data_IF_773598136722
#
_entry.id   IF_773598136722
#
_cell.length_a   1.000
_cell.length_b   1.000
_cell.length_c   1.000
_cell.angle_alpha   90.00
_cell.angle_beta   90.00
_cell.angle_gamma   90.00
#
_symmetry.space_group_name_H-M   'P 1'
#
loop_
_entity.id
_entity.type
_entity.pdbx_description
1 polymer ?
#
# COMPACT_ATOMS: atom_id res chain seq x y z
N UNK A 1 13.19 -13.39 -25.10
CA UNK A 1 11.89 -13.14 -26.10
C UNK A 1 10.54 -13.99 -24.93
N UNK A 2 10.84 -15.03 -24.12
CA UNK A 2 9.79 -15.42 -23.75
C UNK A 2 9.41 -14.27 -22.10
N UNK A 3 10.05 -13.97 -21.62
CA UNK A 3 10.22 -12.82 -20.32
C UNK A 3 8.86 -12.11 -20.54
N UNK A 4 8.43 -11.24 -21.61
CA UNK A 4 7.69 -10.09 -22.03
C UNK A 4 6.27 -10.80 -21.86
N UNK A 5 6.37 -12.35 -22.44
CA UNK A 5 5.27 -12.68 -22.64
C UNK A 5 4.36 -12.86 -21.81
N UNK A 6 5.25 -13.57 -20.47
CA UNK A 6 4.82 -14.55 -19.23
C UNK A 6 4.73 -13.27 -18.10
N UNK A 7 5.87 -12.14 -18.08
CA UNK A 7 5.11 -10.78 -17.72
C UNK A 7 3.89 -10.34 -18.16
N UNK A 8 3.15 -10.03 -19.13
CA UNK A 8 2.02 -9.49 -19.30
C UNK A 8 0.75 -10.35 -19.05
N UNK A 9 0.96 -12.23 -19.23
CA UNK A 9 -0.23 -13.13 -18.59
C UNK A 9 -0.07 -13.00 -17.29
N UNK A 10 1.04 -12.80 -16.57
CA UNK A 10 0.72 -12.99 -14.75
C UNK A 10 0.48 -11.83 -14.62
N UNK A 11 0.69 -10.68 -15.22
CA UNK A 11 0.04 -9.08 -14.50
C UNK A 11 -1.56 -9.39 -15.00
N UNK A 12 -2.16 -9.31 -15.75
CA UNK A 12 -3.46 -9.59 -16.19
C UNK A 12 -4.50 -10.90 -15.62
N UNK A 13 -3.17 -11.62 -15.08
CA UNK A 13 -3.77 -12.92 -14.41
C UNK A 13 -4.61 -12.28 -12.89
N UNK A 14 -3.27 -11.60 -12.17
CA UNK A 14 -3.46 -11.00 -11.02
C UNK A 14 -4.10 -10.10 -11.27
N UNK A 15 -4.30 -9.06 -11.81
CA UNK A 15 -5.41 -7.79 -12.06
C UNK A 15 -6.60 -8.71 -11.93
N UNK A 16 -7.11 -9.36 -12.69
CA UNK A 16 -8.55 -10.15 -13.15
C UNK A 16 -8.99 -10.92 -12.01
N UNK A 17 -7.71 -11.62 -11.39
CA UNK A 17 -7.73 -12.15 -9.80
C UNK A 17 -8.20 -11.23 -8.94
N UNK A 18 -8.00 -10.22 -8.49
CA UNK A 18 -8.32 -8.92 -7.85
C UNK A 18 -9.90 -8.37 -7.97
N UNK A 19 -9.94 -8.12 -8.69
CA UNK A 19 -11.41 -8.19 -9.56
C UNK A 19 -12.79 -8.93 -9.33
N UNK A 20 -12.28 -9.97 -9.55
CA UNK A 20 -13.14 -11.14 -9.13
C UNK A 20 -13.48 -11.44 -7.65
N UNK A 21 -12.35 -11.54 -6.95
CA UNK A 21 -12.26 -11.33 -5.52
C UNK A 21 -13.08 -10.29 -5.00
N UNK A 22 -12.79 -9.08 -5.34
CA UNK A 22 -13.39 -7.90 -4.84
C UNK A 22 -15.30 -7.89 -5.24
N UNK A 23 -15.39 -8.53 -6.77
CA UNK A 23 -16.98 -8.59 -6.80
C UNK A 23 -17.29 -10.02 -6.16
N UNK A 24 -17.16 -10.77 -5.36
CA UNK A 24 -17.32 -11.39 -4.84
C UNK A 24 -17.65 -11.44 -3.01
N UNK A 25 -16.53 -10.52 -3.01
CA UNK A 25 -16.77 -9.78 -1.26
C UNK A 25 -18.04 -8.62 -1.46
N UNK A 26 -18.26 -8.06 -2.55
CA UNK A 26 -19.13 -6.95 -2.71
C UNK A 26 -20.63 -8.01 -2.57
N UNK A 27 -20.75 -8.87 -2.72
CA UNK A 27 -21.94 -10.00 -2.91
C UNK A 27 -22.29 -10.64 -1.71
N UNK A 28 -21.08 -10.73 -0.97
CA UNK A 28 -20.93 -11.67 0.67
C UNK A 28 -21.35 -10.46 1.34
N UNK A 29 -21.29 -8.68 1.20
CA UNK A 29 -21.32 -7.46 2.12
C UNK A 29 -22.54 -7.40 1.22
N UNK A 30 -23.63 -7.68 0.65
CA UNK A 30 -24.97 -7.41 0.43
C UNK A 30 -25.53 -7.99 1.06
N UNK A 31 -25.34 -9.61 0.97
CA UNK A 31 -25.74 -10.54 1.31
C UNK A 31 -26.16 -10.36 3.00
N UNK A 32 -25.07 -9.99 3.32
CA UNK A 32 -25.16 -9.37 5.17
C UNK A 32 -26.01 -8.10 5.37
N UNK A 33 -26.76 -7.31 4.45
CA UNK A 33 -27.21 -5.98 4.44
C UNK A 33 -26.57 -4.97 4.79
N UNK A 34 -25.30 -4.99 4.13
CA UNK A 34 -24.44 -3.99 4.24
C UNK A 34 -24.56 -3.30 2.90
N UNK A 35 -24.37 -2.00 2.82
CA UNK A 35 -24.44 -1.21 1.49
C UNK A 35 -22.54 -1.46 0.80
N UNK A 36 -21.83 -2.29 -0.27
CA UNK A 36 -20.91 -2.67 -0.18
C UNK A 36 -20.47 -1.04 -1.10
N UNK A 37 -20.91 -0.03 -1.15
CA UNK A 37 -20.55 1.49 -2.11
C UNK A 37 -20.11 2.46 -0.31
N UNK A 38 -20.71 1.64 0.71
CA UNK A 38 -20.34 2.92 1.58
C UNK A 38 -19.01 2.99 1.66
N UNK A 39 -18.16 4.67 1.93
CA UNK A 39 -16.79 5.50 1.65
C UNK A 39 -16.16 4.36 2.88
N UNK A 40 -14.92 3.52 2.74
CA UNK A 40 -14.38 2.71 4.04
C UNK A 40 -13.36 4.16 3.72
N UNK A 41 -13.15 5.04 5.19
CA UNK A 41 -13.02 6.02 5.54
C UNK A 41 -11.72 5.87 5.37
N UNK A 42 -10.83 4.83 6.01
CA UNK A 42 -9.74 4.30 6.28
C UNK A 42 -8.50 3.78 5.13
N UNK A 43 -9.15 3.92 3.69
CA UNK A 43 -8.48 3.80 2.21
C UNK A 43 -7.65 5.28 1.99
N UNK A 44 -8.26 6.93 2.47
CA UNK A 44 -7.32 7.71 1.99
C UNK A 44 -6.60 7.93 2.76
N UNK A 45 -6.56 7.05 4.41
CA UNK A 45 -5.75 7.37 5.67
C UNK A 45 -4.46 6.44 5.12
N UNK A 46 -4.74 5.06 4.64
CA UNK A 46 -3.49 4.34 4.29
C UNK A 46 -2.69 4.49 2.99
N UNK A 47 -3.23 5.28 2.05
CA UNK A 47 -2.60 6.16 0.66
C UNK A 47 -2.24 7.07 1.12
N UNK A 48 -2.06 8.15 2.22
CA UNK A 48 -1.45 9.20 2.85
C UNK A 48 -0.36 8.98 3.73
N UNK A 49 -0.68 7.53 4.54
CA UNK A 49 0.61 7.33 5.11
C UNK A 49 1.37 6.63 4.43
N UNK A 50 1.42 5.70 3.28
CA UNK A 50 2.14 5.32 2.12
C UNK A 50 2.76 6.33 1.42
N UNK A 51 2.81 7.88 1.27
CA UNK A 51 2.92 8.69 0.21
C UNK A 51 3.86 9.22 1.21
N UNK A 52 3.60 9.63 2.71
CA UNK A 52 4.54 10.09 3.24
C UNK A 52 5.55 9.31 4.06
N UNK A 53 5.57 8.55 4.52
CA UNK A 53 6.41 7.43 4.34
C UNK A 53 7.71 6.59 3.34
N UNK A 54 6.42 6.55 1.69
CA UNK A 54 7.25 6.53 0.87
C UNK A 54 8.53 7.97 0.62
N UNK A 55 8.21 9.04 0.57
CA UNK A 55 8.11 10.39 0.38
C UNK A 55 9.48 11.29 1.15
N UNK A 56 9.21 10.74 2.56
CA UNK A 56 10.32 10.92 3.98
C UNK A 56 11.39 9.64 3.33
N UNK A 57 11.00 8.54 3.27
CA UNK A 57 12.22 7.62 2.53
C UNK A 57 12.75 8.22 1.40
N UNK A 58 12.56 8.28 0.56
CA UNK A 58 13.21 9.12 -0.33
C UNK A 58 14.25 10.55 -0.24
N UNK A 59 13.29 11.48 0.87
CA UNK A 59 14.23 12.69 1.11
C UNK A 59 15.30 12.01 2.27
N UNK A 60 15.11 11.46 3.04
CA UNK A 60 16.29 10.58 3.55
C UNK A 60 17.63 9.85 2.68
N UNK A 61 17.25 9.45 1.64
CA UNK A 61 17.63 8.91 0.45
C UNK A 61 18.49 9.58 -0.06
N UNK A 62 17.86 10.96 -0.15
CA UNK A 62 18.76 11.90 -0.85
C UNK A 62 19.56 13.16 -0.37
N UNK A 63 18.90 13.01 1.05
CA UNK A 63 20.37 13.56 2.06
C UNK A 63 21.32 12.93 2.44
N UNK A 64 20.90 11.54 2.58
CA UNK A 64 22.24 10.72 2.57
C UNK A 64 23.09 10.65 1.61
N UNK A 65 22.75 10.70 0.41
CA UNK A 65 23.42 10.77 -0.99
C UNK A 65 24.16 12.05 -0.95
N UNK A 66 24.03 12.82 -0.89
CA UNK A 66 24.62 14.33 -0.89
C UNK A 66 25.56 14.53 0.46
N UNK A 67 25.64 13.60 1.21
CA UNK A 67 26.63 13.59 2.21
C UNK A 67 27.45 12.30 2.39
N UNK A 68 27.82 11.33 1.17
CA UNK A 68 28.61 10.74 0.93
C UNK A 68 28.84 10.56 -0.46
N UNK A 69 29.96 11.23 0.00
CA UNK A 69 31.08 12.09 -0.81
C UNK A 69 31.82 10.70 -2.03
N UNK A 70 31.29 9.28 -1.94
CA UNK A 70 31.82 8.14 -2.68
C UNK A 70 30.83 7.59 -4.16
N UNK A 71 31.30 7.97 -4.72
CA UNK A 71 30.56 7.95 -5.97
C UNK A 71 30.38 6.30 -6.31
N UNK A 72 30.24 5.08 -5.70
CA UNK A 72 29.81 3.93 -6.13
C UNK A 72 28.30 3.22 -5.58
N UNK A 73 27.48 3.40 -6.50
CA UNK A 73 26.08 2.41 -6.11
C UNK A 73 25.42 2.43 -5.21
N UNK A 74 24.55 4.30 -5.94
CA UNK A 74 23.64 4.73 -5.10
C UNK A 74 22.30 4.32 -4.93
N UNK A 75 22.40 3.44 -6.36
CA UNK A 75 21.09 3.24 -6.96
C UNK A 75 20.12 2.41 -5.98
N UNK A 76 20.71 1.29 -5.34
CA UNK A 76 20.02 0.24 -4.43
C UNK A 76 19.76 1.20 -3.04
N UNK A 77 20.07 2.20 -2.64
CA UNK A 77 19.83 2.85 -1.13
C UNK A 77 18.77 3.64 -1.47
N UNK A 78 18.28 4.19 -2.60
CA UNK A 78 17.28 4.85 -3.52
C UNK A 78 15.85 3.68 -3.11
N UNK A 79 16.06 2.27 -3.67
CA UNK A 79 15.37 1.40 -3.70
C UNK A 79 14.52 0.89 -1.94
N UNK A 80 15.89 0.88 -1.05
CA UNK A 80 16.08 0.11 -0.25
C UNK A 80 15.04 1.66 0.95
N UNK A 81 15.45 2.44 0.85
CA UNK A 81 15.07 3.39 1.93
C UNK A 81 13.54 3.96 0.89
N UNK A 82 12.95 3.93 -0.07
CA UNK A 82 11.53 4.28 -0.49
C UNK A 82 10.82 2.88 0.44
N UNK A 83 11.08 1.53 -0.27
CA UNK A 83 10.44 0.40 0.51
C UNK A 83 10.49 0.88 2.43
N UNK A 84 11.67 1.00 3.10
CA UNK A 84 11.27 1.36 4.48
C UNK A 84 10.85 2.21 4.50
N UNK A 85 10.77 3.28 4.12
CA UNK A 85 9.97 4.25 4.11
C UNK A 85 8.53 4.01 4.07
N UNK A 86 7.83 3.80 3.01
CA UNK A 86 7.10 3.23 2.30
C UNK A 86 6.16 1.75 3.14
N UNK A 87 6.87 1.03 4.03
CA UNK A 87 6.63 0.01 4.26
C UNK A 87 6.54 0.46 6.24
N UNK A 88 7.12 1.52 6.73
CA UNK A 88 6.56 2.01 8.22
C UNK A 88 5.24 2.78 7.94
N UNK A 89 5.33 3.84 6.52
CA UNK A 89 3.81 4.56 6.44
C UNK A 89 2.97 3.35 6.89
N UNK A 90 2.97 2.22 5.59
CA UNK A 90 1.94 1.13 6.07
C UNK A 90 1.68 1.01 7.08
N UNK A 91 2.63 0.04 8.13
CA UNK A 91 2.09 -0.22 9.43
C UNK A 91 1.69 0.61 10.13
N UNK A 92 2.53 2.33 9.93
CA UNK A 92 1.66 3.36 10.69
C UNK A 92 0.17 3.42 10.38
N UNK A 93 -0.41 3.01 9.22
CA UNK A 93 -1.78 2.84 8.65
C UNK A 93 -2.37 1.87 9.39
N UNK A 94 -1.52 0.81 9.38
CA UNK A 94 -2.49 -0.40 10.38
C UNK A 94 -2.56 -0.08 11.89
N UNK A 95 -1.62 0.43 12.42
CA UNK A 95 -1.55 1.09 13.97
C UNK A 95 -3.04 1.75 14.15
N UNK A 96 -2.98 3.04 13.10
CA UNK A 96 -3.48 3.94 13.38
C UNK A 96 -5.58 3.32 13.27
N UNK A 97 -5.64 2.33 12.20
CA UNK A 97 -6.94 1.92 11.49
C UNK A 97 -7.52 0.80 13.18
N UNK A 98 -6.44 0.12 13.29
CA UNK A 98 -6.34 -1.14 14.52
C UNK A 98 -7.08 -0.07 16.05
N UNK A 99 -6.19 0.75 16.15
CA UNK A 99 -6.56 2.17 17.38
C UNK A 99 -8.55 2.57 17.28
N UNK A 100 -8.50 2.79 15.89
CA UNK A 100 -10.02 3.51 15.64
C UNK A 100 -10.73 2.03 16.00
N UNK A 101 -10.79 1.08 15.45
CA UNK A 101 -11.72 0.52 15.24
C UNK A 101 -11.29 -0.50 16.70
N UNK A 102 -10.45 -0.57 17.47
CA UNK A 102 -11.12 -0.78 18.79
C UNK A 102 -11.56 0.40 20.05
N UNK A 103 -11.59 1.80 19.45
CA UNK A 103 -12.42 3.00 20.18
C UNK A 103 -13.83 2.86 19.54
N UNK A 104 -14.53 2.85 18.51
CA UNK A 104 -15.41 2.51 17.99
C UNK A 104 -15.90 1.35 17.26
N UNK A 105 -15.96 0.30 18.24
CA UNK A 105 -16.15 -0.85 18.03
C UNK A 105 -18.24 -0.84 17.34
N UNK A 106 -18.82 -0.20 17.58
CA UNK A 106 -20.51 -0.28 17.15
C UNK A 106 -20.49 0.33 15.60
N UNK A 107 -19.56 1.07 14.98
CA UNK A 107 -19.82 1.69 13.86
C UNK A 107 -19.07 0.62 12.81
N UNK A 108 -18.87 -0.62 13.41
CA UNK A 108 -18.24 -1.64 12.09
C UNK A 108 -19.40 -2.63 12.10
N UNK A 109 -20.08 -2.71 12.95
CA UNK A 109 -20.86 -4.45 13.32
C UNK A 109 -22.01 -4.70 12.25
#
# INVERSE_FOLDING_TARGET
MLVPITLFLSGSAMIFGIYYLRTRENLAILEKGKDPRSPRPFNSLRLGLLLIGGGLGLLIAYLLDTYTTHQREIEPLYFALIAIGGGAGLLGSYATEKRAMERTPDLFR
#
